data_IF_389531893568
#
_entry.id   IF_389531893568
#
_cell.length_a   1.000
_cell.length_b   1.000
_cell.length_c   1.000
_cell.angle_alpha   90.00
_cell.angle_beta   90.00
_cell.angle_gamma   90.00
#
_symmetry.space_group_name_H-M   'P 1'
#
loop_
_entity.id
_entity.type
_entity.pdbx_description
1 polymer ?
#
# COMPACT_ATOMS: atom_id res chain seq x y z
N UNK A 1 -14.53 56.50 34.67
CA UNK A 1 -14.53 56.27 33.38
C UNK A 1 -12.64 56.19 32.88
N UNK A 2 -12.37 54.90 33.00
CA UNK A 2 -12.27 54.16 32.02
C UNK A 2 -11.33 52.08 32.41
N UNK A 3 -11.92 51.47 32.06
CA UNK A 3 -11.78 50.01 32.37
C UNK A 3 -10.73 49.73 31.21
N UNK A 4 -9.72 49.58 31.41
CA UNK A 4 -8.63 49.27 30.64
C UNK A 4 -8.87 47.46 30.74
N UNK A 5 -9.28 47.03 29.18
CA UNK A 5 -9.30 45.33 29.50
C UNK A 5 -8.05 44.72 28.80
N UNK A 6 -7.35 44.05 29.62
CA UNK A 6 -6.14 43.34 28.99
C UNK A 6 -6.97 42.07 28.13
N UNK A 7 -6.89 41.85 26.93
CA UNK A 7 -7.29 40.28 26.32
C UNK A 7 -6.16 39.67 26.75
N UNK A 8 -6.13 38.88 27.60
CA UNK A 8 -5.37 37.80 27.75
C UNK A 8 -5.56 36.75 26.13
N UNK A 9 -5.24 36.86 24.82
CA UNK A 9 -4.81 36.22 23.97
C UNK A 9 -4.58 34.59 24.40
N UNK A 10 -5.16 33.85 24.69
CA UNK A 10 -4.66 32.54 24.77
C UNK A 10 -4.32 31.97 23.42
N UNK A 11 -3.78 32.32 22.76
CA UNK A 11 -3.20 31.49 21.41
C UNK A 11 -2.64 29.96 21.85
N UNK A 12 -3.80 29.19 22.22
CA UNK A 12 -2.94 27.67 22.47
C UNK A 12 -2.80 27.13 20.79
N UNK A 13 -1.72 27.72 20.15
CA UNK A 13 -1.09 27.01 19.02
C UNK A 13 -0.73 25.51 19.36
N UNK A 14 -1.10 24.39 19.12
CA UNK A 14 -0.81 23.59 19.16
C UNK A 14 0.33 23.46 18.37
N UNK A 15 1.81 23.60 18.72
CA UNK A 15 2.87 23.68 18.18
C UNK A 15 2.46 21.65 18.22
N UNK A 16 2.74 21.59 16.36
CA UNK A 16 3.28 20.14 16.20
C UNK A 16 5.06 20.28 16.06
N UNK A 17 5.31 19.87 17.46
CA UNK A 17 6.27 19.92 17.92
C UNK A 17 7.54 18.84 17.36
N UNK A 18 6.78 18.27 16.21
CA UNK A 18 7.23 17.07 16.14
C UNK A 18 8.74 17.24 14.41
N UNK A 19 10.25 16.90 14.95
CA UNK A 19 10.57 17.17 13.48
C UNK A 19 10.40 15.74 12.68
N UNK A 20 10.84 16.13 11.03
CA UNK A 20 10.61 14.94 10.32
C UNK A 20 11.44 13.63 10.79
N UNK A 21 11.56 12.49 11.02
CA UNK A 21 12.02 11.22 11.52
C UNK A 21 11.83 10.23 10.11
N UNK A 22 13.02 9.54 10.26
CA UNK A 22 13.36 8.50 9.37
C UNK A 22 12.19 7.39 9.58
N UNK A 23 11.45 7.11 8.46
CA UNK A 23 10.58 5.87 8.48
C UNK A 23 11.90 4.32 8.31
N UNK A 24 12.29 4.48 7.82
CA UNK A 24 13.19 3.24 7.35
C UNK A 24 13.96 3.24 7.89
N UNK A 25 14.82 1.91 8.00
CA UNK A 25 15.74 1.20 9.08
C UNK A 25 17.42 1.64 8.26
N UNK A 26 17.15 0.63 7.32
CA UNK A 26 18.07 0.90 5.86
C UNK A 26 18.04 1.55 4.80
N UNK A 27 19.00 2.73 5.12
CA UNK A 27 18.85 3.93 4.29
C UNK A 27 19.37 3.55 3.18
N UNK A 28 20.41 2.37 2.80
CA UNK A 28 21.05 2.28 1.48
C UNK A 28 20.52 1.97 -0.09
N UNK A 29 20.60 3.03 -0.74
CA UNK A 29 19.65 2.68 -2.15
C UNK A 29 18.72 3.42 -2.58
N UNK A 30 17.84 3.02 -3.18
CA UNK A 30 16.69 4.01 -3.48
C UNK A 30 15.05 3.25 -2.78
N UNK A 31 14.65 4.41 -2.32
CA UNK A 31 13.33 4.15 -0.92
C UNK A 31 12.21 5.39 -2.10
N UNK A 32 11.32 4.59 -2.43
CA UNK A 32 10.07 5.46 -3.21
C UNK A 32 9.17 4.74 -3.00
N UNK A 33 7.80 5.33 -3.68
CA UNK A 33 6.27 5.66 -3.43
C UNK A 33 5.97 4.79 -2.20
N UNK A 34 6.44 5.88 -0.94
CA UNK A 34 5.69 5.31 0.29
C UNK A 34 3.94 5.77 -0.33
N UNK A 35 3.43 4.76 0.79
CA UNK A 35 1.85 4.92 0.59
C UNK A 35 1.90 4.31 2.48
N UNK A 36 0.95 5.30 3.13
CA UNK A 36 0.32 5.25 4.77
C UNK A 36 -1.10 4.59 4.65
N UNK A 37 -1.08 4.23 5.61
CA UNK A 37 -2.33 3.83 6.63
C UNK A 37 -2.30 4.22 7.60
N UNK A 38 -3.73 4.03 8.42
CA UNK A 38 -3.72 4.10 10.38
C UNK A 38 -5.02 3.68 10.48
N UNK A 39 -4.82 2.71 11.67
CA UNK A 39 -6.35 1.78 12.32
C UNK A 39 -6.50 2.74 13.48
N UNK A 40 -8.00 1.65 14.06
CA UNK A 40 -8.26 2.81 14.93
C UNK A 40 -8.09 3.07 16.29
N UNK A 41 -6.81 2.76 16.69
CA UNK A 41 -5.72 2.88 17.58
C UNK A 41 -5.30 4.21 17.55
N UNK A 42 -4.61 4.58 16.48
CA UNK A 42 -3.76 5.38 15.88
C UNK A 42 -2.80 4.97 15.71
N UNK A 43 -2.16 3.81 15.53
CA UNK A 43 -1.05 2.77 14.92
C UNK A 43 -1.22 3.42 13.64
N UNK A 44 -0.02 3.70 12.83
CA UNK A 44 0.06 4.06 11.03
C UNK A 44 1.32 2.77 10.53
N UNK A 45 0.57 2.83 9.39
CA UNK A 45 1.73 1.22 8.91
C UNK A 45 2.04 2.54 7.61
N UNK A 46 3.28 2.13 7.48
CA UNK A 46 4.29 2.99 5.97
C UNK A 46 4.80 1.87 5.26
N UNK A 47 4.06 1.29 4.02
CA UNK A 47 5.06 1.08 2.96
C UNK A 47 5.54 2.13 2.43
N UNK A 48 6.72 0.85 1.00
CA UNK A 48 7.47 1.69 1.04
C UNK A 48 7.95 0.57 -0.08
N UNK A 49 8.76 1.17 -1.39
CA UNK A 49 9.59 0.31 -2.54
C UNK A 49 11.07 0.79 -2.07
N UNK A 50 11.77 -0.29 -2.07
CA UNK A 50 13.80 -0.39 -1.13
C UNK A 50 13.92 -0.96 -2.64
N UNK A 51 15.22 -0.72 -3.42
CA UNK A 51 15.90 -1.06 -4.29
C UNK A 51 17.59 -1.28 -3.51
N UNK A 52 17.31 -3.14 -3.13
CA UNK A 52 18.64 -3.40 -2.82
C UNK A 52 19.59 -3.00 -3.88
N UNK A 53 20.88 -2.55 -3.68
CA UNK A 53 22.22 -2.93 -3.74
C UNK A 53 22.80 -3.97 -3.36
N UNK A 54 22.54 -5.01 -3.33
CA UNK A 54 23.52 -6.11 -3.63
C UNK A 54 23.99 -6.29 -5.14
N UNK A 55 25.10 -6.40 -5.02
CA UNK A 55 26.27 -6.64 -6.49
C UNK A 55 25.56 -7.31 -7.84
N UNK A 56 24.68 -8.02 -7.25
CA UNK A 56 23.86 -9.18 -8.24
C UNK A 56 22.65 -9.27 -8.33
N UNK A 57 21.46 -8.58 -7.68
CA UNK A 57 20.28 -8.42 -7.89
C UNK A 57 20.09 -7.14 -7.57
N UNK A 58 19.47 -6.06 -8.72
CA UNK A 58 18.63 -4.83 -8.78
C UNK A 58 17.61 -4.58 -8.31
N UNK A 59 16.48 -5.64 -8.08
CA UNK A 59 15.42 -5.76 -7.93
C UNK A 59 14.80 -5.43 -7.13
N UNK A 60 13.96 -4.46 -7.15
CA UNK A 60 13.30 -3.54 -5.75
C UNK A 60 12.10 -4.57 -5.14
N UNK A 61 11.96 -4.53 -3.21
CA UNK A 61 10.89 -4.90 -2.89
C UNK A 61 10.18 -4.13 -2.38
N UNK A 62 9.34 -4.72 -1.46
CA UNK A 62 8.18 -3.62 -0.60
C UNK A 62 8.65 -4.26 0.72
N UNK A 63 8.59 -2.97 1.75
CA UNK A 63 8.67 -3.16 3.04
C UNK A 63 7.60 -2.43 3.55
N UNK A 64 7.64 -3.04 5.28
CA UNK A 64 6.41 -2.34 6.13
C UNK A 64 6.88 -2.25 7.13
N UNK A 65 6.45 -0.74 7.14
CA UNK A 65 6.89 -0.41 8.87
C UNK A 65 5.62 -0.41 9.60
N UNK A 66 5.14 -0.25 10.93
CA UNK A 66 4.66 0.06 11.92
C UNK A 66 4.74 1.34 12.92
N UNK A 67 4.12 2.05 13.46
CA UNK A 67 4.08 3.07 14.38
C UNK A 67 3.11 2.54 15.41
N UNK A 68 2.85 3.13 16.51
CA UNK A 68 2.29 3.29 17.25
C UNK A 68 1.75 5.14 17.37
N UNK A 69 0.84 5.27 18.02
CA UNK A 69 -0.16 6.91 18.21
C UNK A 69 1.04 8.24 18.21
N UNK A 70 2.60 7.34 19.50
CA UNK A 70 3.41 8.35 19.82
C UNK A 70 4.63 8.68 19.01
N UNK A 71 4.51 7.82 17.79
CA UNK A 71 5.11 7.78 16.41
C UNK A 71 6.49 6.75 16.98
N UNK A 72 6.70 5.81 17.84
CA UNK A 72 7.42 5.13 18.22
C UNK A 72 7.66 3.66 17.20
N UNK A 73 8.12 2.93 16.70
CA UNK A 73 8.31 1.93 16.03
C UNK A 73 8.09 0.89 16.72
N UNK A 74 6.42 -0.05 16.01
CA UNK A 74 6.42 -1.29 16.44
C UNK A 74 7.01 -2.41 15.80
N UNK A 75 7.98 -3.22 16.49
CA UNK A 75 8.89 -4.21 15.71
C UNK A 75 9.43 -3.73 14.30
N UNK A 76 10.41 -4.68 14.04
CA UNK A 76 10.96 -4.38 12.63
C UNK A 76 10.58 -4.44 11.61
N UNK A 77 10.89 -3.83 10.93
CA UNK A 77 11.13 -3.63 9.04
C UNK A 77 10.49 -5.11 8.93
N UNK A 78 9.27 -5.45 7.75
CA UNK A 78 9.18 -6.30 7.13
C UNK A 78 9.33 -6.61 5.61
N UNK A 79 9.55 -7.17 4.58
CA UNK A 79 9.60 -7.99 3.67
C UNK A 79 7.93 -8.09 3.50
N UNK A 80 7.44 -7.44 2.44
CA UNK A 80 6.11 -7.64 2.41
C UNK A 80 5.80 -8.94 1.26
N UNK A 81 6.58 -8.26 0.04
CA UNK A 81 6.51 -9.82 -1.08
C UNK A 81 7.21 -11.15 -0.37
N UNK A 82 7.81 -12.28 -1.59
CA UNK A 82 8.04 -13.02 -0.42
C UNK A 82 8.95 -13.93 -2.24
N UNK A 83 8.68 -13.51 -3.23
CA UNK A 83 9.45 -13.49 -4.72
C UNK A 83 10.58 -12.19 -4.79
N UNK A 84 11.59 -12.67 -4.50
CA UNK A 84 12.59 -11.31 -4.27
C UNK A 84 13.47 -11.49 -6.37
N UNK A 85 13.26 -12.41 -7.05
CA UNK A 85 13.63 -12.66 -8.24
C UNK A 85 12.94 -11.64 -9.38
N UNK A 86 11.74 -10.84 -9.23
CA UNK A 86 10.58 -9.70 -9.59
C UNK A 86 11.04 -8.53 -9.02
N UNK A 87 10.66 -8.06 -9.74
CA UNK A 87 10.49 -6.60 -9.30
C UNK A 87 9.18 -6.15 -8.82
N UNK A 88 9.30 -5.20 -7.47
CA UNK A 88 8.27 -5.16 -6.49
C UNK A 88 8.27 -3.69 -6.78
N UNK A 89 7.15 -3.26 -6.92
CA UNK A 89 6.94 -2.13 -7.33
C UNK A 89 4.99 -1.16 -7.22
N UNK A 90 5.78 0.36 -6.84
CA UNK A 90 4.28 1.10 -6.14
C UNK A 90 3.23 0.47 -5.38
N UNK A 91 3.83 0.15 -4.12
CA UNK A 91 2.89 -0.41 -3.14
C UNK A 91 1.63 0.85 -2.96
N UNK A 92 0.64 0.00 -2.44
CA UNK A 92 -0.35 0.63 -2.27
C UNK A 92 -0.79 -0.07 -0.49
N UNK A 93 -1.24 0.48 0.63
CA UNK A 93 -1.70 -0.26 2.31
C UNK A 93 -3.34 0.38 2.04
N UNK A 94 -4.22 -0.42 2.17
CA UNK A 94 -5.03 0.23 3.47
C UNK A 94 -5.43 -0.82 4.77
N UNK A 95 -5.66 0.43 5.68
CA UNK A 95 -6.17 -1.14 6.89
C UNK A 95 -7.25 -0.70 7.60
N UNK A 96 -7.90 -1.54 8.11
CA UNK A 96 -8.94 -1.22 8.29
C UNK A 96 -9.41 -1.07 10.40
N UNK A 97 -9.98 -0.65 10.79
CA UNK A 97 -10.68 -0.38 12.25
C UNK A 97 -9.16 -0.94 13.25
N UNK A 98 -9.30 -2.78 13.10
CA UNK A 98 -8.74 -3.30 14.70
C UNK A 98 -7.25 -3.98 13.99
N UNK A 99 -6.38 -3.03 12.56
CA UNK A 99 -5.18 -2.76 12.52
C UNK A 99 -4.65 -4.33 10.99
N UNK A 100 -5.92 -4.74 10.80
CA UNK A 100 -5.95 -5.60 9.64
C UNK A 100 -5.65 -4.71 8.08
N UNK A 101 -4.65 -5.14 7.60
CA UNK A 101 -4.40 -4.33 6.31
C UNK A 101 -3.67 -4.83 5.05
N UNK A 102 -4.29 -4.18 3.88
CA UNK A 102 -4.39 -5.13 2.83
C UNK A 102 -3.21 -4.26 1.92
N UNK A 103 -2.08 -4.80 1.43
CA UNK A 103 -0.86 -4.15 0.71
C UNK A 103 -1.05 -4.61 -0.50
N UNK A 104 -1.33 -3.87 -1.64
CA UNK A 104 -1.16 -4.30 -3.30
C UNK A 104 -0.09 -3.73 -3.69
N UNK A 105 0.52 -4.30 -4.89
CA UNK A 105 1.66 -3.33 -5.32
C UNK A 105 1.74 -4.10 -7.14
N UNK A 106 2.61 -3.60 -7.89
CA UNK A 106 2.41 -4.08 -9.65
C UNK A 106 3.90 -5.35 -9.19
N UNK A 107 3.88 -6.04 -9.80
CA UNK A 107 5.22 -7.26 -10.14
C UNK A 107 5.66 -7.23 -11.66
N UNK A 108 6.87 -6.59 -11.91
CA UNK A 108 7.49 -6.72 -12.95
C UNK A 108 8.52 -8.40 -13.34
N UNK A 109 7.58 -9.37 -13.62
CA UNK A 109 8.30 -10.56 -14.08
C UNK A 109 9.60 -10.33 -15.22
N UNK A 110 10.51 -10.20 -15.65
CA UNK A 110 11.14 -9.70 -16.52
C UNK A 110 11.63 -10.79 -17.57
N UNK A 111 10.51 -11.43 -18.02
CA UNK A 111 10.18 -12.34 -18.65
C UNK A 111 9.02 -12.43 -19.75
N UNK A 112 8.07 -11.72 -18.74
CA UNK A 112 6.62 -11.65 -19.58
C UNK A 112 6.18 -10.05 -19.14
N UNK A 113 5.35 -10.03 -18.00
CA UNK A 113 4.35 -8.30 -17.67
C UNK A 113 4.39 -7.99 -16.42
N UNK A 114 4.10 -6.93 -16.14
CA UNK A 114 3.41 -6.62 -14.52
C UNK A 114 2.21 -7.38 -14.89
N UNK A 115 2.30 -7.40 -13.53
CA UNK A 115 0.43 -8.33 -12.85
C UNK A 115 0.89 -7.70 -11.28
N UNK A 116 -0.59 -8.04 -10.86
CA UNK A 116 -0.80 -7.20 -9.69
C UNK A 116 -0.80 -8.28 -8.43
N UNK A 117 -0.13 -7.94 -7.30
CA UNK A 117 -0.18 -8.42 -6.06
C UNK A 117 -0.81 -7.99 -4.77
N UNK A 118 -1.43 -9.17 -3.84
CA UNK A 118 -1.43 -8.39 -2.60
C UNK A 118 -1.21 -9.21 -1.69
N UNK A 119 -0.93 -8.84 -0.43
CA UNK A 119 -1.06 -9.91 0.32
C UNK A 119 -1.38 -8.71 1.65
N UNK A 120 -2.30 -10.21 2.66
CA UNK A 120 -2.83 -9.45 3.87
C UNK A 120 -1.90 -10.03 5.06
N UNK A 121 -2.09 -8.57 6.19
CA UNK A 121 -1.38 -8.25 6.90
C UNK A 121 -2.05 -8.23 8.44
N UNK A 122 -2.09 -9.06 9.56
CA UNK A 122 -2.63 -8.49 10.96
C UNK A 122 -0.97 -8.09 11.41
N UNK A 123 -1.77 -6.75 11.28
CA UNK A 123 -0.03 -5.58 11.90
C UNK A 123 1.11 -5.73 11.32
N UNK A 124 2.21 -5.97 11.70
CA UNK A 124 3.46 -6.57 10.83
C UNK A 124 3.77 -8.02 10.51
N UNK A 125 2.61 -9.19 10.75
CA UNK A 125 2.52 -10.65 10.47
C UNK A 125 1.70 -10.95 9.33
N UNK A 126 2.38 -11.06 8.40
CA UNK A 126 1.60 -11.74 7.18
C UNK A 126 0.66 -12.60 7.10
N UNK A 127 -0.32 -12.58 6.75
CA UNK A 127 -1.84 -13.64 6.78
C UNK A 127 -1.59 -14.48 5.68
N UNK A 128 -1.82 -15.63 5.90
CA UNK A 128 -1.11 -16.63 4.69
C UNK A 128 0.00 -16.13 3.06
N UNK A 129 -0.51 -16.50 2.35
CA UNK A 129 0.42 -16.41 0.98
C UNK A 129 0.55 -15.20 0.31
N UNK A 130 1.19 -14.90 -0.48
CA UNK A 130 0.63 -13.54 -1.77
C UNK A 130 -0.70 -14.23 -2.43
N UNK A 131 -1.01 -13.20 -2.44
CA UNK A 131 -2.63 -13.32 -3.74
C UNK A 131 -2.37 -12.65 -5.02
N UNK A 132 -2.32 -13.54 -5.47
CA UNK A 132 -2.29 -12.67 -7.22
C UNK A 132 -3.59 -12.35 -7.92
N UNK A 133 -3.88 -11.07 -7.66
CA UNK A 133 -4.98 -10.06 -7.66
C UNK A 133 -5.59 -10.37 -9.42
N UNK A 134 -5.19 -10.19 -10.37
CA UNK A 134 -5.47 -10.32 -11.81
C UNK A 134 -5.65 -11.44 -12.13
N UNK A 135 -6.64 -11.80 -12.51
CA UNK A 135 -6.65 -13.14 -13.88
C UNK A 135 -6.31 -13.22 -15.18
N UNK A 136 -6.22 -11.78 -15.76
CA UNK A 136 -5.41 -11.53 -17.14
C UNK A 136 -4.30 -11.50 -16.78
N UNK A 137 -3.28 -12.22 -17.35
CA UNK A 137 -1.80 -12.17 -17.43
C UNK A 137 -1.36 -11.72 -18.78
N UNK A 138 -2.18 -11.63 -19.23
CA UNK A 138 -1.23 -11.58 -20.92
C UNK A 138 -1.08 -9.70 -20.86
N UNK A 139 0.11 -8.80 -21.09
CA UNK A 139 0.30 -7.79 -21.13
C UNK A 139 0.29 -6.84 -20.04
N UNK A 140 0.28 -5.88 -19.94
CA UNK A 140 0.78 -5.06 -18.20
C UNK A 140 -0.65 -4.88 -17.28
N UNK A 141 -0.50 -5.36 -16.22
CA UNK A 141 -1.49 -4.70 -14.88
C UNK A 141 -0.62 -4.08 -13.91
N UNK A 142 -1.02 -2.63 -14.10
CA UNK A 142 -0.13 -1.76 -13.27
C UNK A 142 -1.10 -0.80 -12.18
N UNK A 143 -0.31 -0.29 -11.34
CA UNK A 143 -0.53 1.04 -10.54
C UNK A 143 -2.06 0.53 -9.58
N UNK A 144 -2.08 -0.04 -8.48
CA UNK A 144 -2.94 -0.83 -8.15
C UNK A 144 -3.38 0.17 -7.54
N UNK A 145 -4.83 0.31 -6.22
CA UNK A 145 -5.34 0.47 -5.37
C UNK A 145 -6.17 -0.46 -4.94
N UNK A 146 -6.09 0.00 -3.38
CA UNK A 146 -7.09 -0.82 -2.56
C UNK A 146 -7.85 -0.14 -1.74
N UNK A 147 -8.94 -0.98 -1.10
CA UNK A 147 -9.43 -0.20 -0.28
C UNK A 147 -10.35 -1.87 0.79
N UNK A 148 -10.52 -1.86 1.90
CA UNK A 148 -10.68 -2.76 2.85
C UNK A 148 -11.92 -2.11 3.95
N UNK A 149 -12.61 -3.52 3.99
CA UNK A 149 -13.97 -3.26 5.28
C UNK A 149 -13.59 -3.35 6.67
N UNK A 150 -14.40 -3.15 7.32
CA UNK A 150 -14.22 -3.26 8.79
C UNK A 150 -14.29 -4.98 9.34
N UNK A 151 -15.01 -6.02 8.45
CA UNK A 151 -14.97 -6.62 7.91
C UNK A 151 -14.01 -8.09 7.38
N UNK A 152 -13.21 -7.33 7.13
CA UNK A 152 -11.87 -7.62 6.38
C UNK A 152 -11.97 -7.77 5.05
N UNK A 153 -13.00 -7.78 4.13
CA UNK A 153 -13.46 -7.93 3.04
C UNK A 153 -12.39 -6.67 2.28
N UNK A 154 -12.37 -7.22 1.19
CA UNK A 154 -11.55 -5.66 0.52
C UNK A 154 -11.91 -5.98 -0.46
N UNK A 155 -11.35 -4.66 -1.79
CA UNK A 155 -11.32 -4.71 -3.42
C UNK A 155 -9.94 -4.22 -3.81
N UNK A 156 -9.11 -4.74 -4.75
CA UNK A 156 -7.77 -4.43 -5.30
C UNK A 156 -8.69 -3.64 -6.69
N UNK A 157 -8.08 -2.26 -7.08
CA UNK A 157 -8.12 -2.10 -8.61
C UNK A 157 -7.25 -1.78 -9.57
N UNK A 158 -6.83 -1.71 -10.49
CA UNK A 158 -5.64 -1.14 -11.36
C UNK A 158 -6.19 -0.94 -12.49
N UNK A 159 -5.04 -0.94 -13.09
CA UNK A 159 -4.65 -0.29 -14.92
C UNK A 159 -4.67 -1.74 -15.60
N UNK A 160 -5.27 -2.16 -16.50
CA UNK A 160 -4.96 -3.40 -17.59
C UNK A 160 -4.34 -2.75 -18.82
N UNK A 161 -3.87 -3.10 -19.58
CA UNK A 161 -3.40 -2.79 -21.25
C UNK A 161 -4.02 -3.80 -21.71
N UNK A 162 -4.90 -3.54 -22.57
CA UNK A 162 -5.27 -3.92 -23.87
C UNK A 162 -6.19 -5.50 -23.63
N UNK A 163 -6.47 -5.60 -22.00
CA UNK A 163 -7.48 -6.95 -21.84
C UNK A 163 -9.05 -7.15 -22.56
N UNK A 164 -9.55 -5.50 -22.84
CA UNK A 164 -10.41 -5.62 -23.28
C UNK A 164 -10.62 -5.31 -25.15
N UNK A 165 -9.53 -5.13 -25.43
CA UNK A 165 -9.02 -4.85 -26.79
C UNK A 165 -8.78 -3.50 -27.36
N UNK A 166 -9.12 -2.69 -26.23
CA UNK A 166 -8.49 -1.14 -26.32
C UNK A 166 -7.58 -1.09 -25.54
N UNK A 167 -6.65 -0.07 -25.24
CA UNK A 167 -5.36 0.88 -24.92
C UNK A 167 -5.84 0.10 -23.63
N UNK A 168 -5.99 1.34 -22.11
CA UNK A 168 -5.44 1.21 -20.77
C UNK A 168 -7.40 1.51 -20.15
N UNK A 169 -7.57 0.05 -19.89
CA UNK A 169 -8.70 0.01 -18.81
C UNK A 169 -8.58 -0.04 -16.96
N UNK A 170 -9.71 0.14 -16.38
CA UNK A 170 -9.63 0.28 -15.10
C UNK A 170 -10.65 -0.97 -14.53
N UNK A 171 -9.71 -2.20 -14.24
CA UNK A 171 -10.17 -3.33 -13.63
C UNK A 171 -10.43 -3.21 -12.17
N UNK A 172 -11.04 -4.46 -11.42
CA UNK A 172 -10.98 -4.87 -10.12
C UNK A 172 -11.20 -6.25 -9.97
N UNK A 173 -11.01 -6.37 -8.98
CA UNK A 173 -11.65 -7.87 -8.09
C UNK A 173 -11.72 -7.46 -6.85
N UNK A 174 -12.85 -8.26 -6.21
CA UNK A 174 -13.33 -8.45 -4.64
C UNK A 174 -12.60 -9.60 -4.12
N UNK A 175 -12.62 -9.56 -3.00
CA UNK A 175 -11.82 -10.36 -1.71
C UNK A 175 -12.68 -10.33 -0.76
N UNK A 176 -13.14 -11.90 -0.13
CA UNK A 176 -13.16 -12.24 0.98
C UNK A 176 -12.20 -11.36 2.22
N UNK A 177 -12.04 -11.65 3.63
CA UNK A 177 -11.17 -11.45 4.40
C UNK A 177 -10.14 -12.53 4.58
N UNK A 178 -10.47 -13.64 4.22
CA UNK A 178 -9.22 -14.50 4.24
C UNK A 178 -8.52 -14.57 2.06
N UNK A 179 -8.78 -13.79 1.48
CA UNK A 179 -7.96 -13.83 0.35
C UNK A 179 -8.88 -14.39 -0.30
N UNK A 180 -9.96 -15.43 -0.21
CA UNK A 180 -10.53 -15.82 -1.28
C UNK A 180 -11.24 -14.67 -2.82
N UNK A 181 -11.27 -14.86 -3.97
CA UNK A 181 -11.70 -14.25 -4.82
C UNK A 181 -13.53 -14.18 -5.26
N UNK A 182 -13.87 -13.48 -4.54
CA UNK A 182 -15.47 -13.15 -4.44
C UNK A 182 -16.10 -12.64 -5.71
N UNK A 183 -16.14 -13.31 -6.23
CA UNK A 183 -16.51 -13.41 -8.13
C UNK A 183 -15.69 -13.39 -9.26
N UNK A 184 -16.12 -13.04 -10.31
CA UNK A 184 -14.25 -12.98 -11.53
C UNK A 184 -14.62 -11.07 -11.46
N UNK A 185 -13.39 -11.42 -11.83
CA UNK A 185 -12.94 -9.80 -12.16
C UNK A 185 -13.66 -8.72 -13.34
N UNK A 186 -13.92 -7.79 -13.27
CA UNK A 186 -14.60 -6.82 -14.25
C UNK A 186 -14.09 -5.51 -14.25
N UNK A 187 -14.29 -4.94 -15.27
CA UNK A 187 -14.31 -3.25 -15.73
C UNK A 187 -14.66 -2.45 -15.19
N UNK A 188 -13.96 -1.59 -14.72
CA UNK A 188 -14.83 -0.78 -13.98
C UNK A 188 -15.34 0.88 -14.77
N UNK A 189 -14.41 0.80 -15.77
CA UNK A 189 -14.45 2.23 -17.00
C UNK A 189 -15.62 2.14 -17.35
N UNK A 190 -16.33 2.90 -17.65
CA UNK A 190 -17.26 2.45 -19.40
C UNK A 190 -17.54 3.55 -19.87
N UNK A 191 -15.79 3.51 -20.82
CA UNK A 191 -15.69 4.50 -21.73
C UNK A 191 -15.70 3.11 -23.37
N UNK A 192 -16.33 4.08 -24.13
CA UNK A 192 -16.51 3.21 -25.41
C UNK A 192 -15.16 3.63 -26.35
N UNK A 193 -14.69 3.08 -26.97
CA UNK A 193 -13.72 3.08 -28.05
C UNK A 193 -13.52 4.54 -28.75
N UNK A 194 -12.08 5.05 -28.96
CA UNK A 194 -11.85 5.70 -30.09
C UNK A 194 -10.82 4.64 -30.98
#
# INVERSE_FOLDING_TARGET
MKRIFTFLLIVSSLLFSQNEFQVNTYSDSTQRWPSISIDGNGNYYVVWQSLLRDSLNTNSNIYLQQFNSNDEKIGSEVLVNGYEWDQQEKPVIATNSSGTSIIAWSILDPFTAYNIHARIFNQNTPVGNEINVNTYTEYSQTNPAVAIRDNGDFIVVWDSWFQDGSDRGVFAQIFTADGGKLGMEFKVNNTTLY
#
